data_IF_705511858112
#
_entry.id   IF_705511858112
#
_cell.length_a   1.000
_cell.length_b   1.000
_cell.length_c   1.000
_cell.angle_alpha   90.00
_cell.angle_beta   90.00
_cell.angle_gamma   90.00
#
_symmetry.space_group_name_H-M   'P 1'
#
loop_
_entity.id
_entity.type
_entity.pdbx_description
1 polymer ?
#
# COMPACT_ATOMS: atom_id res chain seq x y z
N UNK A 1 5.53 8.54 -7.53
CA UNK A 1 4.69 8.63 -8.92
C UNK A 1 3.37 9.34 -8.85
N UNK A 2 3.33 10.73 -9.88
CA UNK A 2 1.77 11.14 -9.69
C UNK A 2 0.55 10.58 -9.98
N UNK A 3 -0.33 10.54 -9.58
CA UNK A 3 -1.61 9.88 -9.89
C UNK A 3 -2.28 9.89 -11.27
N UNK A 4 -1.64 11.48 -11.70
CA UNK A 4 -2.22 11.26 -13.09
C UNK A 4 -1.18 10.92 -14.07
N UNK A 5 -0.36 10.41 -13.75
CA UNK A 5 0.59 9.91 -14.83
C UNK A 5 0.46 8.39 -14.82
N UNK A 6 -0.15 7.80 -13.39
CA UNK A 6 -0.70 6.02 -13.08
C UNK A 6 -1.62 5.65 -14.05
N UNK A 7 -3.08 7.15 -13.53
CA UNK A 7 -4.33 6.70 -14.74
C UNK A 7 -3.86 6.68 -15.74
N UNK A 8 -3.28 7.97 -16.87
CA UNK A 8 -3.25 7.72 -17.76
C UNK A 8 -2.22 6.24 -18.21
N UNK A 9 -1.59 6.06 -17.46
CA UNK A 9 -0.77 4.33 -18.22
C UNK A 9 -1.16 3.36 -17.87
N UNK A 10 -2.36 3.17 -16.98
CA UNK A 10 -3.27 2.40 -16.84
C UNK A 10 -4.47 2.39 -17.70
N UNK A 11 -4.73 3.69 -18.11
CA UNK A 11 -5.73 3.65 -19.41
C UNK A 11 -5.57 3.29 -20.63
N UNK A 12 -3.77 3.06 -21.04
CA UNK A 12 -3.61 2.96 -22.31
C UNK A 12 -2.85 1.18 -22.31
N UNK A 13 -2.96 0.96 -21.03
CA UNK A 13 -2.44 -0.68 -20.97
C UNK A 13 -3.68 -1.52 -21.43
N UNK A 14 -3.76 -2.72 -21.91
CA UNK A 14 -4.54 -3.68 -22.48
C UNK A 14 -5.17 -4.57 -21.40
N UNK A 15 -6.54 -4.61 -21.66
CA UNK A 15 -7.49 -5.51 -20.21
C UNK A 15 -7.28 -6.10 -19.91
N UNK A 16 -6.03 -7.06 -20.37
CA UNK A 16 -5.90 -8.50 -19.92
C UNK A 16 -4.92 -8.18 -18.39
N UNK A 17 -4.25 -6.90 -19.48
CA UNK A 17 -3.06 -6.78 -18.27
C UNK A 17 -3.18 -5.83 -17.14
N UNK A 18 -4.56 -5.16 -17.44
CA UNK A 18 -4.76 -4.36 -16.21
C UNK A 18 -5.62 -5.14 -15.29
N UNK A 19 -6.40 -5.86 -15.12
CA UNK A 19 -6.52 -6.97 -14.78
C UNK A 19 -5.90 -7.76 -13.77
N UNK A 20 -4.57 -7.61 -14.13
CA UNK A 20 -3.50 -8.36 -13.62
C UNK A 20 -2.47 -7.61 -12.51
N UNK A 21 -3.06 -6.48 -12.55
CA UNK A 21 -2.09 -5.00 -11.93
C UNK A 21 -2.67 -5.11 -10.28
N UNK A 22 -3.68 -5.16 -10.22
CA UNK A 22 -4.35 -5.36 -8.78
C UNK A 22 -3.61 -6.51 -7.77
N UNK A 23 -3.20 -7.90 -8.19
CA UNK A 23 -3.02 -9.25 -7.55
C UNK A 23 -1.31 -9.15 -7.59
N UNK A 24 -0.87 -8.40 -8.44
CA UNK A 24 0.85 -7.82 -8.41
C UNK A 24 0.79 -6.99 -7.21
N UNK A 25 -0.13 -5.73 -7.16
CA UNK A 25 -0.16 -4.53 -6.44
C UNK A 25 0.06 -5.25 -4.59
N UNK A 26 -1.02 -6.32 -4.64
CA UNK A 26 -1.24 -6.67 -3.33
C UNK A 26 -0.04 -7.51 -3.21
N UNK A 27 0.74 -8.63 -3.78
CA UNK A 27 1.40 -8.74 -4.13
C UNK A 27 2.71 -8.19 -3.17
N UNK A 28 3.07 -7.12 -3.86
CA UNK A 28 4.26 -6.21 -3.57
C UNK A 28 3.66 -5.88 -2.02
N UNK A 29 2.47 -5.54 -1.32
CA UNK A 29 2.22 -5.28 -0.41
C UNK A 29 2.79 -6.11 0.64
N UNK A 30 1.86 -7.48 0.66
CA UNK A 30 2.02 -8.48 1.51
C UNK A 30 3.59 -8.65 1.43
N UNK A 31 4.22 -8.57 0.61
CA UNK A 31 5.84 -8.59 0.90
C UNK A 31 6.67 -7.71 1.79
N UNK A 32 5.91 -6.58 1.76
CA UNK A 32 6.37 -5.29 2.47
C UNK A 32 5.67 -5.70 3.99
N UNK A 33 4.82 -5.72 4.05
CA UNK A 33 4.02 -6.14 5.45
C UNK A 33 4.87 -7.44 6.43
N UNK A 34 4.70 -8.46 5.31
CA UNK A 34 5.65 -9.35 6.05
C UNK A 34 7.18 -8.97 6.35
N UNK A 35 7.80 -8.20 5.72
CA UNK A 35 9.40 -7.58 5.83
C UNK A 35 8.99 -7.12 6.87
N UNK A 36 8.73 -5.89 7.14
CA UNK A 36 7.76 -5.27 8.26
C UNK A 36 7.72 -5.76 9.68
N UNK A 37 6.66 -6.99 9.49
CA UNK A 37 6.94 -7.74 10.74
C UNK A 37 8.14 -8.23 10.84
N UNK A 38 8.80 -8.81 10.25
CA UNK A 38 10.37 -9.69 10.20
C UNK A 38 11.40 -8.80 11.44
N UNK A 39 10.97 -7.63 10.67
CA UNK A 39 11.98 -6.52 11.08
C UNK A 39 12.03 -6.22 12.98
N UNK A 40 10.63 -6.15 12.74
CA UNK A 40 10.26 -5.82 14.64
C UNK A 40 10.25 -7.18 15.28
N UNK A 41 10.40 -8.50 14.62
CA UNK A 41 10.35 -9.69 15.32
C UNK A 41 11.90 -9.50 15.28
N UNK A 42 12.75 -8.88 14.89
CA UNK A 42 14.39 -9.29 15.21
C UNK A 42 14.72 -7.70 15.94
N UNK A 43 14.06 -6.76 15.85
CA UNK A 43 14.27 -5.81 16.68
C UNK A 43 12.89 -4.97 17.19
N UNK A 44 12.62 -6.28 18.39
CA UNK A 44 11.15 -5.69 19.29
C UNK A 44 11.32 -4.50 19.87
N UNK A 45 12.60 -4.32 20.72
CA UNK A 45 13.13 -2.96 21.39
C UNK A 45 13.01 -1.70 20.60
N UNK A 46 12.86 -1.92 19.07
CA UNK A 46 13.48 -0.58 18.05
C UNK A 46 14.90 0.12 18.45
N UNK A 47 15.86 -0.18 18.49
CA UNK A 47 17.52 -0.49 18.93
C UNK A 47 17.53 0.14 17.61
N UNK A 48 18.06 -0.64 16.57
CA UNK A 48 18.26 -0.45 15.01
C UNK A 48 17.32 0.66 14.35
N UNK A 49 18.63 2.00 14.46
CA UNK A 49 17.82 3.06 13.65
C UNK A 49 17.75 2.61 11.92
N UNK A 50 18.41 1.64 11.25
CA UNK A 50 18.34 1.28 10.06
C UNK A 50 16.61 0.58 10.17
N UNK A 51 16.67 -0.47 10.56
CA UNK A 51 14.64 -1.16 10.43
C UNK A 51 13.80 -0.27 10.66
N UNK A 52 14.10 0.60 11.74
CA UNK A 52 13.11 1.73 12.27
C UNK A 52 13.12 2.32 10.82
N UNK A 53 14.11 2.84 10.04
CA UNK A 53 13.77 3.95 8.69
C UNK A 53 13.54 2.76 7.68
N UNK A 54 13.98 1.75 7.79
CA UNK A 54 13.31 0.81 6.67
C UNK A 54 11.70 0.33 6.89
N UNK A 55 11.17 0.21 7.84
CA UNK A 55 9.95 -0.10 8.69
C UNK A 55 9.01 1.42 7.93
N UNK A 56 9.85 2.29 8.26
CA UNK A 56 9.25 3.70 8.06
C UNK A 56 8.76 3.72 6.37
N UNK A 57 9.95 3.75 5.44
CA UNK A 57 10.03 3.88 3.82
C UNK A 57 8.62 2.58 3.37
N UNK A 58 8.55 1.42 4.07
CA UNK A 58 8.02 0.30 3.97
C UNK A 58 6.65 0.75 4.02
N UNK A 59 6.47 1.48 5.06
CA UNK A 59 4.96 1.56 5.32
C UNK A 59 4.68 2.96 4.20
N UNK A 60 5.62 3.74 3.90
CA UNK A 60 5.18 4.83 3.28
C UNK A 60 4.94 4.20 1.69
N UNK A 61 5.90 3.50 1.08
CA UNK A 61 5.29 2.38 -0.20
C UNK A 61 4.00 2.07 0.01
N UNK A 62 3.87 1.29 1.12
CA UNK A 62 2.17 0.61 1.05
C UNK A 62 1.26 1.20 1.06
N UNK A 63 1.54 2.55 1.86
CA UNK A 63 0.09 3.34 1.69
C UNK A 63 0.25 3.97 -0.11
N UNK A 64 1.45 4.30 -0.66
CA UNK A 64 1.33 4.89 -2.14
C UNK A 64 0.44 3.24 -2.79
N UNK A 65 1.28 2.10 -2.19
CA UNK A 65 0.42 1.08 -3.39
C UNK A 65 -0.91 0.93 -2.94
N UNK A 66 -1.65 0.97 -1.99
CA UNK A 66 -2.91 1.65 -1.50
C UNK A 66 -3.90 2.17 -2.41
N UNK A 67 -2.87 3.30 -2.33
CA UNK A 67 -3.80 4.63 -3.59
C UNK A 67 -3.48 3.91 -4.92
N UNK A 68 -2.67 3.26 -5.64
CA UNK A 68 -2.63 2.44 -6.88
C UNK A 68 -3.54 1.63 -7.09
N UNK A 69 -3.94 0.66 -5.63
CA UNK A 69 -5.03 -0.07 -6.18
C UNK A 69 -6.52 0.71 -6.40
N UNK A 70 -6.69 1.67 -5.25
CA UNK A 70 -7.92 2.54 -5.63
C UNK A 70 -8.37 3.18 -7.08
N UNK A 71 -6.72 3.68 -7.60
CA UNK A 71 -7.13 4.01 -8.82
C UNK A 71 -7.05 3.90 -9.93
N UNK A 72 -6.63 1.86 -9.54
CA UNK A 72 -6.47 0.90 -10.67
C UNK A 72 -8.21 0.53 -10.82
N UNK A 73 -8.31 0.31 -9.87
CA UNK A 73 -9.93 0.04 -9.37
C UNK A 73 -11.04 0.55 -10.20
N UNK A 74 -11.04 1.95 -10.09
CA UNK A 74 -11.35 3.45 -10.64
C UNK A 74 -11.46 3.18 -12.49
N UNK A 75 -10.16 2.81 -12.91
CA UNK A 75 -10.15 2.46 -14.28
C UNK A 75 -10.72 1.31 -14.77
N UNK A 76 -10.70 0.02 -14.01
CA UNK A 76 -11.20 -0.87 -14.39
C UNK A 76 -13.12 -0.55 -14.66
N UNK A 77 -13.21 0.06 -13.07
CA UNK A 77 -14.66 0.61 -13.53
C UNK A 77 -15.19 1.33 -14.69
N UNK A 78 -14.16 1.92 -15.14
CA UNK A 78 -14.58 3.13 -16.29
C UNK A 78 -14.16 2.33 -17.65
N UNK A 79 -13.39 1.83 -17.77
CA UNK A 79 -12.74 0.92 -19.01
C UNK A 79 -13.87 -0.35 -19.32
N UNK A 80 -13.50 -1.30 -18.33
CA UNK A 80 -14.01 -2.83 -18.14
C UNK A 80 -15.35 -2.89 -17.77
N UNK A 81 -16.14 -1.80 -16.89
CA UNK A 81 -17.44 -1.87 -16.50
C UNK A 81 -18.10 -2.65 -14.73
N UNK A 82 -19.24 -2.90 -14.92
CA UNK A 82 -19.05 -2.54 -13.41
C UNK A 82 -18.89 -4.30 -13.33
N UNK A 83 -19.09 -5.23 -13.78
CA UNK A 83 -18.62 -6.27 -13.40
C UNK A 83 -17.54 -6.56 -13.22
N UNK A 84 -16.45 -6.12 -14.04
CA UNK A 84 -14.87 -6.43 -13.57
C UNK A 84 -14.45 -5.75 -12.41
N UNK A 85 -15.01 -4.49 -12.05
CA UNK A 85 -14.85 -3.68 -10.86
C UNK A 85 -15.63 -4.57 -9.67
N UNK A 86 -16.86 -5.12 -9.43
CA UNK A 86 -16.96 -6.11 -8.99
C UNK A 86 -16.31 -7.18 -8.31
N UNK A 87 -15.81 -8.24 -9.28
CA UNK A 87 -14.67 -9.03 -9.02
C UNK A 87 -13.83 -8.87 -8.48
N UNK A 88 -13.16 -7.56 -9.20
CA UNK A 88 -11.66 -7.06 -8.60
C UNK A 88 -11.94 -6.25 -7.37
N UNK A 89 -12.99 -5.80 -7.08
CA UNK A 89 -13.29 -5.03 -5.95
C UNK A 89 -13.35 -5.86 -4.59
N UNK A 90 -14.51 -6.87 -4.74
CA UNK A 90 -14.11 -8.13 -4.00
C UNK A 90 -13.19 -8.41 -3.35
N UNK A 91 -12.49 -9.12 -4.27
CA UNK A 91 -11.11 -9.38 -3.93
C UNK A 91 -9.64 -8.23 -3.55
N UNK A 92 -10.02 -6.94 -3.55
CA UNK A 92 -9.66 -6.18 -2.73
C UNK A 92 -9.76 -6.02 -1.61
N UNK A 93 -11.31 -6.23 -1.56
CA UNK A 93 -11.49 -6.23 0.21
C UNK A 93 -11.07 -7.41 0.87
N UNK A 94 -10.76 -8.85 0.33
CA UNK A 94 -10.84 -9.92 0.82
C UNK A 94 -9.40 -9.68 1.52
N UNK A 95 -8.55 -9.11 0.92
CA UNK A 95 -7.53 -8.46 0.74
C UNK A 95 -6.86 -7.79 2.00
N UNK A 96 -8.04 -7.07 2.00
CA UNK A 96 -7.73 -6.05 3.02
C UNK A 96 -8.22 -6.42 4.93
N UNK A 97 -9.46 -7.38 4.63
CA UNK A 97 -9.72 -7.90 5.52
C UNK A 97 -8.52 -8.79 6.68
N UNK A 98 -7.93 -9.77 5.44
CA UNK A 98 -6.88 -10.77 5.90
C UNK A 98 -6.14 -10.11 6.37
N UNK A 99 -4.97 -9.06 5.43
CA UNK A 99 -4.08 -7.66 6.03
C UNK A 99 -4.48 -7.34 7.20
N UNK A 100 -5.93 -7.27 7.16
CA UNK A 100 -6.02 -5.69 8.29
C UNK A 100 -5.48 -5.22 9.74
N UNK A 101 -5.12 -6.05 10.38
CA UNK A 101 -4.34 -5.93 11.58
C UNK A 101 -2.59 -5.42 11.17
N UNK A 102 -2.41 -5.76 10.41
CA UNK A 102 -0.68 -5.45 9.46
C UNK A 102 -1.28 -4.11 9.28
N UNK A 103 -2.29 -3.82 8.40
CA UNK A 103 -2.13 -2.47 7.20
C UNK A 103 -2.69 -1.05 8.90
N UNK A 104 -3.06 -1.82 9.30
CA UNK A 104 -3.49 -1.01 11.05
C UNK A 104 -1.82 -0.43 11.59
N UNK A 105 -1.33 -1.47 11.96
CA UNK A 105 -0.15 -1.39 12.51
C UNK A 105 0.94 -0.26 11.91
N UNK A 106 0.94 -0.44 10.76
CA UNK A 106 2.03 0.97 9.44
C UNK A 106 1.28 2.32 9.46
N UNK A 107 -0.35 1.71 9.41
CA UNK A 107 -0.93 2.94 9.80
C UNK A 107 -0.09 4.20 10.48
N UNK A 108 -0.21 3.24 11.74
CA UNK A 108 -0.40 3.74 13.20
C UNK A 108 1.00 3.94 13.45
N UNK A 109 1.66 3.70 12.90
CA UNK A 109 3.72 3.52 13.04
C UNK A 109 3.97 4.87 12.39
N UNK A 110 3.50 5.52 11.08
CA UNK A 110 3.28 6.57 10.17
C UNK A 110 2.93 7.59 11.31
N UNK A 111 1.74 7.76 11.61
CA UNK A 111 1.16 8.48 12.03
C UNK A 111 2.60 9.56 13.55
N UNK A 112 2.28 8.21 14.56
CA UNK A 112 3.23 8.35 16.08
C UNK A 112 4.19 8.81 15.71
N UNK A 113 5.29 9.04 14.49
CA UNK A 113 6.31 9.26 14.36
C UNK A 113 6.44 10.86 13.33
N UNK A 114 5.30 10.71 12.70
CA UNK A 114 4.94 11.88 12.30
C UNK A 114 4.70 13.10 13.13
N UNK A 115 4.36 13.36 14.19
CA UNK A 115 4.00 14.41 15.15
C UNK A 115 5.30 14.00 15.80
N UNK A 116 6.39 13.38 16.22
CA UNK A 116 7.69 13.42 16.58
C UNK A 116 8.56 13.93 15.85
N UNK A 117 8.78 14.31 14.76
CA UNK A 117 9.50 14.70 14.33
C UNK A 117 8.91 16.40 13.83
N UNK A 118 7.41 16.63 14.01
CA UNK A 118 6.91 17.80 13.72
C UNK A 118 6.74 18.59 14.89
N UNK A 119 7.50 17.90 16.35
CA UNK A 119 7.19 18.46 17.60
C UNK A 119 8.99 18.92 17.99
N UNK A 120 9.86 18.27 16.96
CA UNK A 120 11.43 18.59 16.90
C UNK A 120 12.05 19.60 16.37
N UNK A 121 10.97 20.51 15.93
CA UNK A 121 11.57 22.01 15.26
C UNK A 121 10.84 23.17 15.91
N UNK A 122 11.33 23.45 17.45
CA UNK A 122 11.17 24.45 18.12
C UNK A 122 12.60 25.07 18.90
N UNK A 123 13.11 25.52 18.45
CA UNK A 123 14.29 26.64 19.23
C UNK A 123 15.67 25.87 18.79
#
# INVERSE_FOLDING_TARGET
MNPAQLEKALNEMPAVTLITEIPEIQNAIAHLLKSNQEMREFDPDNKDPDFIQAIKENAALIKRKETQVDITLQVIRERLGEAAWREMGSNVKEFRELHAQELKAEQQFQQTKADKDEEGIFL
#
